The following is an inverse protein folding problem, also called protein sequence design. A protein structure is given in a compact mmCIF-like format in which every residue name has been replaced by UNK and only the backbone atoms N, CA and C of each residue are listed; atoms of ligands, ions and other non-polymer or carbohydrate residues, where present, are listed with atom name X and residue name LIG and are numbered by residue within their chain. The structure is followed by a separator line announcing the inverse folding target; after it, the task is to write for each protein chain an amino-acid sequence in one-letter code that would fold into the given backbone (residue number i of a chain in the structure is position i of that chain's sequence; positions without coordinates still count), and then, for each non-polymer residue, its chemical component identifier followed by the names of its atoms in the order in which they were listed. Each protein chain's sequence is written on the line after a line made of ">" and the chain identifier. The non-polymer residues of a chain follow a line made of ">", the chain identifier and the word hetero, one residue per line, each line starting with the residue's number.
data_IF_873247716442
#
_entry.id   IF_873247716442
#
_cell.length_a   1.000
_cell.length_b   1.000
_cell.length_c   1.000
_cell.angle_alpha   90.00
_cell.angle_beta   90.00
_cell.angle_gamma   90.00
#
_symmetry.space_group_name_H-M   'P 1'
#
loop_
_entity.id
_entity.type
_entity.pdbx_description
1 polymer ?
#
# COMPACT_ATOMS: atom_id res chain seq x y z
N UNK A 1 4.21 17.89 -5.71
CA UNK A 1 4.30 16.77 -6.54
C UNK A 1 6.02 16.33 -7.02
N UNK A 2 5.87 14.92 -5.67
CA UNK A 2 7.27 14.22 -6.14
C UNK A 2 7.72 13.95 -7.63
N UNK A 3 8.07 13.88 -8.45
CA UNK A 3 8.61 13.69 -9.85
C UNK A 3 8.94 12.35 -9.46
N UNK A 4 8.40 11.40 -10.21
CA UNK A 4 8.73 9.83 -10.34
C UNK A 4 9.74 9.83 -11.08
N UNK A 5 10.96 9.42 -10.74
CA UNK A 5 12.08 9.35 -11.46
C UNK A 5 11.70 8.88 -13.12
N UNK A 6 10.91 7.29 -12.66
CA UNK A 6 11.01 7.04 -13.87
C UNK A 6 9.18 6.24 -13.43
N UNK A 7 8.48 5.84 -14.99
CA UNK A 7 6.87 5.69 -14.88
C UNK A 7 6.99 4.04 -14.54
N UNK A 8 7.41 3.44 -13.75
CA UNK A 8 7.53 2.09 -13.39
C UNK A 8 7.45 1.69 -12.15
N UNK A 9 6.83 0.81 -11.44
CA UNK A 9 6.54 0.02 -10.33
C UNK A 9 6.81 -0.90 -9.99
N UNK A 10 7.31 -1.17 -8.49
CA UNK A 10 7.47 -3.06 -8.55
C UNK A 10 6.52 -3.20 -7.84
N UNK A 11 5.43 -4.37 -7.96
CA UNK A 11 4.46 -5.09 -6.97
C UNK A 11 4.58 -5.90 -6.58
N UNK A 12 4.26 -5.81 -5.24
CA UNK A 12 4.93 -7.37 -4.03
C UNK A 12 3.51 -7.86 -3.93
N UNK A 13 2.81 -8.23 -5.08
CA UNK A 13 1.50 -9.25 -5.09
C UNK A 13 1.96 -10.52 -5.55
N UNK A 14 2.81 -10.70 -6.37
CA UNK A 14 3.17 -12.01 -6.74
C UNK A 14 4.58 -11.79 -7.10
N UNK A 15 5.52 -12.26 -5.78
CA UNK A 15 7.26 -12.30 -5.16
C UNK A 15 7.03 -13.91 -5.97
N UNK A 16 8.53 -14.35 -6.22
CA UNK A 16 9.12 -15.59 -6.01
C UNK A 16 8.92 -16.69 -5.19
N UNK A 17 8.53 -17.40 -4.99
CA UNK A 17 8.01 -18.68 -3.91
C UNK A 17 8.77 -20.02 -4.19
N UNK A 18 8.95 -20.38 -2.98
CA UNK A 18 9.96 -21.89 -2.84
C UNK A 18 8.56 -22.57 -1.26
N UNK A 19 7.92 -23.49 -2.58
CA UNK A 19 6.42 -23.97 -1.87
C UNK A 19 5.61 -22.91 -1.05
N UNK A 20 5.30 -22.73 0.05
CA UNK A 20 4.36 -22.18 0.43
C UNK A 20 5.32 -20.53 0.97
N UNK A 21 6.10 -20.09 0.87
CA UNK A 21 6.68 -19.13 1.40
C UNK A 21 7.34 -18.48 0.43
N UNK A 22 7.74 -17.24 0.58
CA UNK A 22 7.87 -16.13 -0.41
C UNK A 22 10.03 -16.47 -0.11
N UNK A 23 10.40 -16.62 -1.45
CA UNK A 23 11.85 -16.39 -1.89
C UNK A 23 12.39 -15.30 -1.46
N UNK A 24 12.88 -15.32 -0.15
CA UNK A 24 13.31 -13.81 0.03
C UNK A 24 14.63 -13.55 -0.61
N UNK A 25 15.34 -14.06 -0.78
CA UNK A 25 16.68 -14.17 -1.63
C UNK A 25 16.72 -13.75 -2.78
N UNK A 26 15.66 -14.39 -3.66
CA UNK A 26 15.50 -13.71 -4.78
C UNK A 26 14.59 -12.83 -4.90
N UNK A 27 13.60 -12.14 -3.97
CA UNK A 27 12.73 -11.04 -4.18
C UNK A 27 14.07 -9.71 -3.48
N UNK A 28 14.73 -10.11 -2.91
CA UNK A 28 15.78 -8.90 -2.37
C UNK A 28 16.65 -8.67 -4.07
N UNK A 29 17.29 -9.93 -4.44
CA UNK A 29 18.06 -9.27 -5.72
C UNK A 29 17.03 -8.41 -6.62
N UNK A 30 15.59 -8.68 -6.74
CA UNK A 30 14.97 -8.27 -7.34
C UNK A 30 14.40 -6.40 -7.47
N UNK A 31 14.37 -6.19 -6.07
CA UNK A 31 14.62 -5.25 -5.31
C UNK A 31 15.47 -4.29 -4.90
N UNK A 32 16.86 -4.99 -4.99
CA UNK A 32 18.36 -4.42 -5.61
C UNK A 32 18.68 -4.09 -7.41
N UNK A 33 18.02 -5.11 -7.77
CA UNK A 33 18.26 -4.84 -9.27
C UNK A 33 17.03 -3.09 -9.63
N UNK A 34 16.03 -3.64 -9.38
CA UNK A 34 15.11 -2.46 -9.19
C UNK A 34 15.51 -0.77 -8.77
N UNK A 35 16.15 -0.86 -7.89
CA UNK A 35 16.64 0.30 -6.88
C UNK A 35 18.13 0.59 -7.92
N UNK A 36 18.70 0.00 -8.37
CA UNK A 36 19.88 0.18 -8.85
C UNK A 36 19.66 0.80 -10.50
N UNK A 37 18.43 -0.23 -11.18
CA UNK A 37 18.47 0.45 -12.54
C UNK A 37 17.60 2.04 -12.21
N UNK A 38 17.00 2.52 -11.34
CA UNK A 38 17.05 3.82 -10.57
C UNK A 38 14.95 4.29 -10.63
N UNK A 39 14.33 2.55 -10.67
CA UNK A 39 13.60 2.93 -10.13
C UNK A 39 13.15 2.56 -8.53
N UNK A 40 11.83 3.74 -8.09
CA UNK A 40 11.82 3.89 -6.42
C UNK A 40 10.37 3.38 -6.21
N UNK A 41 9.48 3.29 -6.93
CA UNK A 41 8.08 2.82 -6.76
C UNK A 41 7.52 1.45 -6.63
N UNK A 42 6.94 1.58 -5.13
CA UNK A 42 7.03 -0.04 -4.84
C UNK A 42 5.62 0.06 -4.10
N UNK A 43 4.93 -0.93 -4.17
CA UNK A 43 3.60 -1.48 -4.26
C UNK A 43 3.35 -2.43 -3.25
N UNK A 44 2.48 -2.53 -1.88
CA UNK A 44 1.82 -3.53 -1.67
C UNK A 44 0.46 -3.72 -1.01
N UNK A 45 -0.25 -4.42 -0.52
CA UNK A 45 -1.31 -4.68 0.45
C UNK A 45 -1.48 -5.36 1.39
N UNK A 46 -2.19 -5.38 2.65
CA UNK A 46 -2.53 -6.31 3.67
C UNK A 46 -2.93 -7.67 3.21
N UNK A 47 -3.53 -7.98 2.00
CA UNK A 47 -3.97 -9.45 1.82
C UNK A 47 -3.28 -9.95 0.49
N UNK A 48 -1.89 -9.48 0.58
CA UNK A 48 -1.48 -10.04 -0.65
C UNK A 48 -0.32 -11.31 -0.06
N UNK A 49 -0.69 -12.23 -1.04
CA UNK A 49 0.22 -13.20 -0.11
C UNK A 49 -0.08 -13.99 1.29
N UNK A 50 -0.97 -13.73 1.46
CA UNK A 50 -1.85 -13.95 2.66
C UNK A 50 -1.05 -13.54 3.93
N UNK A 51 -1.02 -12.02 3.58
CA UNK A 51 -0.27 -10.83 4.61
C UNK A 51 1.42 -10.73 4.59
N UNK A 52 1.99 -12.26 3.93
CA UNK A 52 3.34 -12.34 3.68
C UNK A 52 4.18 -11.04 2.78
N UNK A 53 3.26 -10.45 1.95
CA UNK A 53 3.75 -9.50 1.27
C UNK A 53 4.43 -8.13 1.95
N UNK A 54 4.09 -8.00 3.08
CA UNK A 54 4.22 -7.03 3.80
C UNK A 54 5.66 -6.94 4.84
N UNK A 55 5.36 -8.72 4.88
CA UNK A 55 6.75 -8.90 5.57
C UNK A 55 7.65 -9.29 4.83
N UNK A 56 7.45 -9.93 3.27
CA UNK A 56 8.43 -9.40 2.34
C UNK A 56 9.12 -8.15 1.98
N UNK A 57 8.32 -7.30 2.04
CA UNK A 57 8.88 -6.09 1.92
C UNK A 57 9.56 -5.10 3.15
N UNK A 58 9.51 -5.59 4.39
CA UNK A 58 9.97 -5.21 5.45
C UNK A 58 11.44 -5.66 5.05
N UNK A 59 11.49 -6.89 5.09
CA UNK A 59 13.08 -7.81 4.81
C UNK A 59 13.57 -7.35 3.55
N UNK A 60 13.01 -7.08 2.45
CA UNK A 60 13.85 -7.17 0.85
C UNK A 60 13.98 -5.46 0.96
N UNK A 61 13.06 -4.71 1.41
CA UNK A 61 12.97 -3.25 1.22
C UNK A 61 13.77 -2.08 2.10
N UNK A 62 12.48 -2.72 3.48
CA UNK A 62 12.41 -1.26 4.17
C UNK A 62 13.43 -1.58 5.37
N UNK A 63 13.77 -2.47 5.57
CA UNK A 63 15.24 -3.08 6.62
C UNK A 63 16.36 -2.82 6.39
N UNK A 64 16.46 -2.47 4.79
CA UNK A 64 17.70 -2.63 3.86
C UNK A 64 18.33 -1.33 3.48
N UNK A 65 17.20 -0.74 2.99
CA UNK A 65 17.23 1.15 2.18
C UNK A 65 16.90 2.13 3.11
N UNK A 66 17.50 3.10 3.34
CA UNK A 66 17.03 4.32 3.66
C UNK A 66 15.92 4.76 3.27
N UNK A 67 15.10 5.18 4.14
CA UNK A 67 13.29 5.68 3.54
C UNK A 67 13.20 6.66 2.72
N UNK A 68 14.21 8.07 2.13
CA UNK A 68 13.91 8.62 0.83
C UNK A 68 14.54 7.74 -0.31
N UNK A 69 15.16 6.53 -0.51
CA UNK A 69 15.43 5.88 -1.26
C UNK A 69 14.70 5.12 -2.49
N UNK A 70 12.83 5.37 -1.31
CA UNK A 70 11.90 4.54 -2.10
C UNK A 70 10.58 5.27 -2.02
N UNK A 71 9.71 5.53 -2.85
CA UNK A 71 7.91 5.50 -2.97
C UNK A 71 7.01 4.28 -2.27
N UNK A 72 6.32 4.09 -1.38
CA UNK A 72 5.92 3.25 -0.91
C UNK A 72 4.10 3.60 -0.53
N UNK A 73 3.74 2.39 -1.50
CA UNK A 73 2.18 2.52 -1.60
C UNK A 73 1.36 1.40 -0.50
N UNK A 74 0.80 1.24 0.26
CA UNK A 74 -0.40 0.11 0.22
C UNK A 74 -1.45 0.34 0.29
N UNK A 75 -2.49 -0.34 0.98
CA UNK A 75 -4.29 -0.16 0.51
C UNK A 75 -5.21 0.02 1.63
N UNK A 76 -5.95 0.12 1.71
CA UNK A 76 -7.23 0.01 2.44
C UNK A 76 -8.32 -0.56 2.10
N UNK A 77 -8.45 -2.06 2.33
CA UNK A 77 -8.92 -3.11 1.91
C UNK A 77 -10.32 -3.17 2.40
N UNK A 78 -11.56 -3.38 2.03
CA UNK A 78 -12.31 -4.01 2.38
C UNK A 78 -13.12 -4.75 3.40
N UNK A 79 -12.15 -6.44 3.25
CA UNK A 79 -12.26 -7.21 4.05
C UNK A 79 -11.86 -7.14 5.42
N UNK A 80 -10.83 -6.49 5.56
CA UNK A 80 -10.14 -6.25 7.09
C UNK A 80 -10.79 -5.17 7.95
N UNK A 81 -11.59 -4.43 7.71
CA UNK A 81 -12.68 -3.90 8.34
C UNK A 81 -14.33 -3.77 8.35
N UNK A 82 -14.80 -3.43 9.35
CA UNK A 82 -16.58 -3.37 9.06
C UNK A 82 -17.31 -2.29 9.87
N UNK A 83 -16.22 -1.69 10.63
CA UNK A 83 -16.76 -0.14 11.04
C UNK A 83 -15.35 0.69 10.90
N UNK A 84 -15.89 2.00 11.35
CA UNK A 84 -14.58 3.24 11.81
C UNK A 84 -13.50 2.85 12.24
N UNK A 85 -13.96 2.05 13.78
CA UNK A 85 -12.76 1.69 14.89
C UNK A 85 -12.14 1.29 14.57
N UNK A 86 -11.86 0.10 13.56
CA UNK A 86 -11.17 -1.19 12.65
C UNK A 86 -10.40 -0.48 12.13
N UNK A 87 -10.21 0.58 11.21
CA UNK A 87 -9.39 1.46 10.35
C UNK A 87 -8.30 1.23 10.93
N UNK A 88 -8.18 2.18 11.82
CA UNK A 88 -6.46 2.71 12.93
C UNK A 88 -5.56 1.54 13.08
N UNK A 89 -6.64 0.42 13.78
CA UNK A 89 -6.01 -0.41 14.13
C UNK A 89 -5.39 -1.38 13.00
N UNK A 90 -6.04 -1.33 12.04
CA UNK A 90 -5.45 -2.12 10.93
C UNK A 90 -4.47 -1.38 10.05
N UNK A 91 -4.24 -0.16 9.91
CA UNK A 91 -3.39 1.29 9.51
C UNK A 91 -1.86 0.96 10.26
N UNK A 92 -2.08 0.69 11.53
CA UNK A 92 -0.93 0.86 12.82
C UNK A 92 -0.23 -0.90 12.53
N UNK A 93 -0.79 -1.78 12.11
CA UNK A 93 -0.78 -2.98 11.40
C UNK A 93 0.35 -3.03 10.73
N UNK A 94 -0.40 -2.69 9.48
CA UNK A 94 0.21 -2.41 7.99
C UNK A 94 2.13 -1.65 8.94
N UNK A 95 1.47 -0.78 9.27
CA UNK A 95 3.13 0.18 9.17
C UNK A 95 4.02 -0.84 9.80
N UNK A 96 3.32 -1.42 11.06
CA UNK A 96 4.55 -2.30 11.17
C UNK A 96 5.27 -3.32 10.74
N UNK A 97 3.99 -4.74 10.15
CA UNK A 97 4.50 -5.14 8.89
C UNK A 97 5.48 -4.68 8.32
N UNK A 98 5.21 -3.57 8.07
CA UNK A 98 5.90 -3.10 6.12
C UNK A 98 7.39 -2.68 7.33
N UNK A 99 7.30 -2.27 8.35
CA UNK A 99 8.65 -1.58 8.86
C UNK A 99 8.66 0.30 8.85
N UNK A 100 7.61 0.99 8.69
CA UNK A 100 7.54 2.12 8.35
C UNK A 100 6.87 3.00 9.18
N UNK A 101 7.22 4.35 9.41
CA UNK A 101 6.41 5.27 10.19
C UNK A 101 5.30 5.94 9.57
N UNK A 102 5.48 5.65 8.17
CA UNK A 102 4.49 6.33 6.59
C UNK A 102 4.35 5.71 5.73
N UNK A 103 3.58 6.04 4.97
CA UNK A 103 3.15 5.30 3.72
C UNK A 103 3.18 6.78 2.75
N UNK A 104 3.95 6.74 1.53
CA UNK A 104 3.80 8.19 1.01
C UNK A 104 2.37 8.43 0.11
N UNK A 105 2.01 6.68 -0.06
CA UNK A 105 0.91 7.00 -0.55
C UNK A 105 -0.40 5.83 -0.30
N UNK A 106 -1.25 5.94 -0.05
CA UNK A 106 -2.55 5.15 0.63
C UNK A 106 -3.86 4.91 -0.02
N UNK A 107 -3.98 3.80 -0.65
CA UNK A 107 -4.91 3.77 -1.72
C UNK A 107 -6.39 3.39 -0.73
N UNK A 108 -7.39 4.07 -1.48
CA UNK A 108 -8.89 3.45 -1.04
C UNK A 108 -8.99 2.30 -2.17
N UNK A 109 -9.20 1.10 -1.79
CA UNK A 109 -8.86 -0.72 -2.20
C UNK A 109 -10.55 -0.15 -2.94
N UNK A 110 -11.21 0.96 -3.81
CA UNK A 110 -12.00 0.37 -4.00
C UNK A 110 -12.43 -0.05 -5.63
N UNK A 111 -13.10 -1.18 -5.86
CA UNK A 111 -13.55 -1.87 -6.84
C UNK A 111 -14.63 -1.80 -7.21
N UNK A 112 -15.62 -1.76 -6.81
CA UNK A 112 -17.25 -1.56 -6.77
C UNK A 112 -18.12 -0.37 -6.38
N UNK A 113 -19.19 -0.44 -6.59
CA UNK A 113 -20.25 1.02 -5.99
C UNK A 113 -20.83 0.30 -4.74
N UNK A 114 -20.58 -1.13 -4.32
CA UNK A 114 -21.19 -1.46 -3.21
C UNK A 114 -19.89 -1.28 -2.03
N UNK A 115 -18.82 -1.28 -2.82
CA UNK A 115 -16.95 -1.12 -1.80
C UNK A 115 -17.17 0.35 -1.54
N UNK A 116 -17.70 1.17 -2.24
CA UNK A 116 -17.29 2.40 -1.82
C UNK A 116 -18.72 2.82 -1.18
N UNK A 117 -19.67 2.21 -1.10
CA UNK A 117 -20.88 2.50 -0.23
C UNK A 117 -20.59 2.26 1.48
N UNK A 118 -19.91 0.65 1.16
CA UNK A 118 -19.07 0.19 2.62
C UNK A 118 -17.86 1.15 2.98
N UNK A 119 -17.48 1.83 2.10
CA UNK A 119 -15.83 2.97 2.31
C UNK A 119 -16.81 4.46 2.99
N UNK A 120 -18.06 4.57 2.25
CA UNK A 120 -18.56 5.80 3.10
C UNK A 120 -19.16 5.37 4.49
N UNK A 121 -19.67 4.62 4.68
CA UNK A 121 -20.39 4.06 6.08
C UNK A 121 -19.47 4.15 7.06
N UNK A 122 -18.19 3.32 6.99
CA UNK A 122 -17.19 3.29 7.65
C UNK A 122 -16.36 4.89 7.76
N UNK A 123 -16.85 5.88 7.12
CA UNK A 123 -15.81 7.01 7.16
C UNK A 123 -14.47 7.38 6.61
N UNK A 124 -14.40 5.81 6.10
CA UNK A 124 -12.55 5.29 5.56
C UNK A 124 -11.87 6.61 5.22
N UNK A 125 -12.98 7.91 4.01
CA UNK A 125 -12.49 8.87 3.89
C UNK A 125 -11.97 9.83 4.53
N UNK A 126 -12.61 10.31 5.89
CA UNK A 126 -12.26 11.43 7.30
C UNK A 126 -10.73 10.60 7.51
N UNK A 127 -10.87 9.34 7.83
CA UNK A 127 -10.38 8.80 9.16
C UNK A 127 -9.08 8.55 7.64
N UNK A 128 -8.83 8.54 6.40
CA UNK A 128 -7.50 8.34 5.79
C UNK A 128 -6.99 9.67 5.74
N UNK A 129 -7.75 10.71 5.25
CA UNK A 129 -7.23 12.24 5.79
C UNK A 129 -6.71 12.87 6.98
N UNK A 130 -7.98 12.46 8.15
CA UNK A 130 -6.78 12.27 9.71
C UNK A 130 -5.06 11.79 9.52
N UNK A 131 -5.55 10.67 8.92
CA UNK A 131 -3.85 10.16 8.96
C UNK A 131 -2.79 10.97 8.27
N UNK A 132 -3.38 11.68 6.83
CA UNK A 132 -2.28 12.33 6.14
C UNK A 132 -2.22 13.86 6.82
N UNK A 133 -3.37 14.49 7.67
CA UNK A 133 -2.66 15.37 8.95
C UNK A 133 -1.96 15.37 9.54
N UNK A 134 -1.70 13.80 10.34
CA UNK A 134 -0.87 13.42 11.28
C UNK A 134 0.80 12.95 10.54
N UNK A 135 0.44 13.29 9.41
CA UNK A 135 1.76 12.46 8.81
C UNK A 135 2.16 11.30 8.68
N UNK A 136 0.85 10.37 8.83
CA UNK A 136 1.28 9.21 8.79
C UNK A 136 1.37 8.67 7.40
N UNK A 137 0.31 9.15 6.21
CA UNK A 137 -0.24 9.67 5.12
C UNK A 137 0.62 10.45 4.01
N UNK A 138 1.32 10.58 3.23
CA UNK A 138 1.50 11.53 2.05
C UNK A 138 0.46 12.07 1.50
N UNK A 139 -0.39 10.82 0.83
CA UNK A 139 -0.92 10.74 -0.33
C UNK A 139 -2.63 9.90 0.22
N UNK A 140 -3.29 10.90 -0.18
CA UNK A 140 -4.86 9.80 -0.47
C UNK A 140 -4.84 9.58 -1.78
N UNK A 141 -4.97 7.53 -2.03
CA UNK A 141 -4.92 8.09 -3.81
C UNK A 141 -6.26 7.10 -4.00
N UNK A 142 -6.80 7.26 -5.09
CA UNK A 142 -8.12 5.79 -5.82
C UNK A 142 -7.50 5.57 -6.82
N UNK A 143 -7.78 3.99 -6.95
CA UNK A 143 -7.83 3.60 -8.02
C UNK A 143 -8.48 3.48 -9.18
N UNK A 144 -8.16 4.30 -10.14
CA UNK A 144 -8.91 4.69 -11.72
C UNK A 144 -9.82 3.44 -12.33
N UNK A 145 -9.65 2.14 -11.54
CA UNK A 145 -10.90 0.86 -12.31
C UNK A 145 -12.26 1.28 -11.57
N UNK A 146 -12.64 2.59 -11.31
CA UNK A 146 -14.05 2.51 -11.24
C UNK A 146 -14.13 3.48 -12.44
N UNK A 147 -15.72 3.43 -12.89
CA UNK A 147 -16.32 4.06 -13.74
C UNK A 147 -16.21 5.50 -13.51
N UNK A 148 -15.99 6.55 -14.29
CA UNK A 148 -16.51 7.51 -13.79
C UNK A 148 -18.03 8.23 -13.54
N UNK A 149 -19.07 7.36 -13.48
CA UNK A 149 -20.16 7.30 -13.00
C UNK A 149 -20.06 7.86 -11.64
N UNK A 150 -19.48 7.25 -11.17
CA UNK A 150 -19.10 6.99 -9.27
C UNK A 150 -18.98 8.00 -8.57
N UNK A 151 -18.14 8.87 -9.18
CA UNK A 151 -17.43 10.07 -9.03
C UNK A 151 -18.44 11.57 -8.86
N UNK A 152 -18.92 11.28 -9.95
CA UNK A 152 -19.57 12.63 -10.07
C UNK A 152 -21.17 13.18 -9.45
N UNK A 153 -21.45 12.56 -9.01
CA UNK A 153 -22.55 12.46 -8.00
C UNK A 153 -22.91 12.48 -6.24
N UNK A 154 -22.12 13.65 -6.04
CA UNK A 154 -22.24 14.30 -4.40
C UNK A 154 -22.40 15.50 -4.34
#
# INVERSE_FOLDING_TARGET
>A
MEEFKKNFGFGFMRLPMQEKEVDIAETCRMVDAFLEAGFTYFDTAHGYLEGKSELALKECLTSRYPRDRYTLTNKLTNFYFKKEEDIRPLFESQLAACGVEYFDYYLMHVQSAEIFKHFKSCRTYETAFALKEEGKVRHVAFPSTTERRCWSRS
#
